data_IF_378708899037
#
_entry.id   IF_378708899037
#
_cell.length_a   1.000
_cell.length_b   1.000
_cell.length_c   1.000
_cell.angle_alpha   90.00
_cell.angle_beta   90.00
_cell.angle_gamma   90.00
#
_symmetry.space_group_name_H-M   'P 1'
#
loop_
_entity.id
_entity.type
_entity.pdbx_description
1 polymer ?
#
# COMPACT_ATOMS: atom_id res chain seq x y z
N UNK A 1 -21.94 18.35 9.39
CA UNK A 1 -21.13 17.49 9.11
C UNK A 1 -19.58 17.93 8.74
N UNK A 2 -18.93 17.66 10.24
CA UNK A 2 -17.32 18.04 10.04
C UNK A 2 -16.33 17.43 9.51
N UNK A 3 -15.88 17.53 8.81
CA UNK A 3 -15.12 16.98 7.79
C UNK A 3 -13.84 16.89 8.60
N UNK A 4 -13.35 15.84 9.08
CA UNK A 4 -12.00 15.26 10.16
C UNK A 4 -10.88 15.32 9.07
N UNK A 5 -10.35 17.04 8.61
CA UNK A 5 -9.61 17.34 7.96
C UNK A 5 -8.15 16.82 8.83
N UNK A 6 -8.10 16.48 9.96
CA UNK A 6 -7.03 15.70 10.95
C UNK A 6 -6.54 14.27 11.28
N UNK A 7 -7.16 13.30 10.51
CA UNK A 7 -7.25 11.85 11.02
C UNK A 7 -5.47 11.81 10.27
N UNK A 8 -4.32 12.27 10.04
CA UNK A 8 -2.79 12.23 9.51
C UNK A 8 -1.70 12.42 10.22
N UNK A 9 -2.06 12.70 11.45
CA UNK A 9 -0.93 13.05 13.01
C UNK A 9 -0.35 12.06 13.76
N UNK A 10 -1.47 11.04 14.51
CA UNK A 10 -1.22 10.40 15.39
C UNK A 10 -0.97 9.29 15.28
N UNK A 11 -0.26 8.33 16.03
CA UNK A 11 -0.22 6.85 15.65
C UNK A 11 -0.82 5.85 15.40
N UNK A 12 -2.47 6.37 15.99
CA UNK A 12 -3.51 5.53 15.45
C UNK A 12 -3.88 5.39 14.08
N UNK A 13 -3.54 6.79 13.61
CA UNK A 13 -4.06 7.10 11.92
C UNK A 13 -3.20 6.54 11.87
N UNK A 14 -1.98 6.12 11.79
CA UNK A 14 -0.83 5.47 10.79
C UNK A 14 -1.25 4.40 11.15
N UNK A 15 -1.43 3.99 11.88
CA UNK A 15 -1.60 2.29 12.52
C UNK A 15 -2.96 1.81 11.63
N UNK A 16 -3.66 2.85 11.43
CA UNK A 16 -5.23 2.60 11.03
C UNK A 16 -4.89 2.61 9.27
N UNK A 17 -4.10 3.55 8.84
CA UNK A 17 -3.78 3.34 7.04
C UNK A 17 -2.65 2.20 7.51
N UNK A 18 -1.54 2.09 7.50
CA UNK A 18 -1.14 0.73 7.62
C UNK A 18 -2.03 -0.83 7.75
N UNK A 19 -2.75 -0.66 8.41
CA UNK A 19 -3.78 -1.94 8.05
C UNK A 19 -4.86 -2.04 7.04
N UNK A 20 -4.97 -0.84 6.25
CA UNK A 20 -5.54 -0.86 5.08
C UNK A 20 -4.70 -1.33 3.91
N UNK A 21 -3.35 -0.73 3.90
CA UNK A 21 -2.49 -0.75 3.14
C UNK A 21 -1.92 -2.69 3.00
N UNK A 22 -1.51 -3.16 3.98
CA UNK A 22 -2.05 -4.41 4.24
C UNK A 22 -2.89 -5.55 3.57
N UNK A 23 -4.25 -4.68 3.92
CA UNK A 23 -5.30 -4.91 3.20
C UNK A 23 -5.24 -5.37 1.75
N UNK A 24 -5.33 -3.74 1.28
CA UNK A 24 -4.59 -3.76 -0.17
C UNK A 24 -3.76 -4.62 -1.02
N UNK A 25 -2.51 -4.89 -0.26
CA UNK A 25 -1.87 -5.85 -0.17
C UNK A 25 -1.97 -7.00 -0.54
N UNK A 26 -3.01 -8.19 0.28
CA UNK A 26 -2.93 -9.05 0.13
C UNK A 26 -3.94 -9.21 -1.17
N UNK A 27 -4.96 -8.18 -0.89
CA UNK A 27 -5.73 -8.61 -2.52
C UNK A 27 -5.31 -8.29 -3.59
N UNK A 28 -4.45 -7.62 -4.08
CA UNK A 28 -3.58 -7.67 -5.14
C UNK A 28 -2.66 -8.77 -5.47
N UNK A 29 -1.96 -9.33 -3.96
CA UNK A 29 -1.48 -10.32 -4.47
C UNK A 29 -2.10 -11.80 -4.39
N UNK A 30 -3.25 -11.99 -4.30
CA UNK A 30 -4.27 -12.85 -4.60
C UNK A 30 -4.49 -12.67 -5.88
N UNK A 31 -5.13 -11.52 -6.39
CA UNK A 31 -5.30 -11.33 -7.70
C UNK A 31 -4.40 -11.68 -9.01
N UNK A 32 -3.02 -11.56 -8.98
CA UNK A 32 -1.55 -11.81 -9.48
C UNK A 32 -1.99 -13.11 -9.81
N UNK A 33 -2.59 -13.89 -8.93
CA UNK A 33 -2.50 -15.90 -9.51
C UNK A 33 -1.23 -16.19 -8.94
N UNK A 34 -1.20 -17.80 -8.72
CA UNK A 34 0.49 -18.48 -9.25
C UNK A 34 0.75 -17.77 -11.06
N UNK A 35 1.53 -18.14 -11.18
CA UNK A 35 2.01 -17.73 -12.39
C UNK A 35 1.86 -19.20 -13.33
N UNK A 36 0.65 -19.29 -13.72
CA UNK A 36 0.28 -20.26 -14.78
C UNK A 36 1.59 -21.03 -15.45
N UNK A 37 2.03 -21.56 -15.49
CA UNK A 37 3.02 -22.04 -16.69
C UNK A 37 2.29 -22.52 -17.72
N UNK A 38 0.87 -22.56 -18.26
CA UNK A 38 0.34 -22.50 -19.34
C UNK A 38 0.39 -21.77 -20.57
N UNK A 39 0.20 -21.81 -21.89
CA UNK A 39 0.81 -21.07 -22.90
C UNK A 39 -0.20 -20.28 -23.04
N UNK A 40 -0.58 -19.00 -21.94
CA UNK A 40 -1.94 -18.04 -22.71
C UNK A 40 -1.49 -17.63 -24.27
N UNK A 41 -2.64 -17.68 -24.71
CA UNK A 41 -2.51 -17.40 -26.44
C UNK A 41 -2.08 -15.85 -26.65
N UNK A 42 -1.35 -15.60 -27.33
CA UNK A 42 -0.18 -14.48 -27.44
C UNK A 42 -0.79 -13.12 -27.88
N UNK A 43 -2.17 -13.26 -28.12
CA UNK A 43 -3.24 -12.26 -28.42
C UNK A 43 -3.63 -11.64 -27.28
N UNK A 44 -4.38 -12.51 -26.07
CA UNK A 44 -4.68 -11.67 -24.73
C UNK A 44 -3.03 -11.22 -23.94
N UNK A 45 -1.97 -11.84 -24.07
CA UNK A 45 -0.65 -11.52 -23.20
C UNK A 45 -0.32 -10.65 -23.47
N UNK A 46 -0.68 -9.31 -24.15
CA UNK A 46 -0.13 -8.07 -23.97
C UNK A 46 -1.00 -7.16 -23.28
N UNK A 47 -2.34 -7.35 -23.03
CA UNK A 47 -3.40 -6.52 -22.30
C UNK A 47 -2.85 -7.61 -20.45
N UNK A 48 -2.75 -8.29 -20.45
CA UNK A 48 -2.50 -9.33 -19.63
C UNK A 48 -0.98 -9.09 -18.65
N UNK A 49 -0.25 -8.49 -19.41
CA UNK A 49 1.09 -8.03 -19.56
C UNK A 49 1.25 -6.42 -18.57
N UNK A 50 0.47 -5.72 -19.31
CA UNK A 50 0.44 -3.93 -19.07
C UNK A 50 -0.37 -4.08 -17.73
N UNK A 51 -1.31 -5.00 -17.44
CA UNK A 51 -2.09 -5.06 -16.47
C UNK A 51 -1.62 -5.47 -15.23
N UNK A 52 -0.39 -6.61 -15.43
CA UNK A 52 0.55 -6.64 -14.42
C UNK A 52 1.59 -5.99 -13.88
N UNK A 53 2.75 -5.37 -14.94
CA UNK A 53 2.83 -4.41 -14.68
C UNK A 53 2.22 -2.73 -13.54
N UNK A 54 1.54 -2.46 -13.99
CA UNK A 54 0.89 -1.76 -13.50
C UNK A 54 0.53 -2.17 -11.75
N UNK A 55 0.10 -3.07 -11.87
CA UNK A 55 -0.48 -4.02 -10.32
C UNK A 55 0.97 -4.27 -9.92
N UNK A 56 2.06 -4.43 -10.61
CA UNK A 56 3.29 -4.30 -9.52
C UNK A 56 3.73 -3.23 -9.39
N UNK A 57 3.82 -2.10 -9.85
CA UNK A 57 4.25 -0.58 -9.75
C UNK A 57 2.74 -0.30 -8.51
N UNK A 58 1.88 -0.60 -8.35
CA UNK A 58 0.63 -0.26 -7.24
C UNK A 58 1.15 -1.27 -6.51
N UNK A 59 1.77 -2.21 -6.11
CA UNK A 59 2.34 -3.50 -5.32
C UNK A 59 3.39 -2.66 -3.86
N UNK A 60 4.13 -1.99 -5.36
CA UNK A 60 5.32 -1.38 -4.81
C UNK A 60 5.54 -0.22 -4.14
N UNK A 61 4.05 0.92 -4.59
CA UNK A 61 4.18 2.12 -3.85
C UNK A 61 3.42 1.81 -2.66
N UNK A 62 2.63 0.90 -2.66
CA UNK A 62 2.40 0.15 -1.01
C UNK A 62 3.10 -0.36 -0.17
N UNK A 63 3.76 -1.20 -0.70
CA UNK A 63 5.32 -1.50 0.32
C UNK A 63 6.04 -0.47 0.61
N UNK A 64 6.12 0.76 -0.02
CA UNK A 64 6.98 1.71 0.29
C UNK A 64 6.46 3.02 1.38
N UNK A 65 5.19 2.89 1.23
CA UNK A 65 3.97 3.76 1.85
C UNK A 65 3.72 3.02 3.41
N UNK A 66 3.93 1.49 3.51
CA UNK A 66 3.86 0.61 4.19
C UNK A 66 5.36 0.79 5.06
N UNK A 67 6.75 0.84 4.26
CA UNK A 67 7.88 0.94 5.11
C UNK A 67 7.65 2.32 5.72
N UNK A 68 7.37 3.49 5.16
CA UNK A 68 7.90 4.43 6.09
C UNK A 68 6.67 4.75 7.24
N UNK A 69 5.28 4.16 6.93
CA UNK A 69 4.68 4.16 8.07
C UNK A 69 5.11 3.66 9.44
N UNK A 70 5.83 2.70 8.85
CA UNK A 70 6.46 1.06 10.35
C UNK A 70 8.00 2.03 10.96
N UNK A 71 8.25 3.03 10.03
CA UNK A 71 9.43 3.53 10.18
C UNK A 71 9.30 4.69 10.98
N UNK A 72 8.21 5.37 10.82
CA UNK A 72 7.49 6.90 11.26
C UNK A 72 7.03 6.18 13.16
N UNK A 73 6.34 4.95 13.15
CA UNK A 73 5.71 4.49 13.76
C UNK A 73 6.50 3.73 14.95
N UNK A 74 7.99 3.49 14.28
CA UNK A 74 9.19 3.22 15.00
C UNK A 74 10.16 4.30 15.44
N UNK A 75 9.62 5.09 15.19
CA UNK A 75 10.34 6.49 15.55
C UNK A 75 9.14 7.52 16.27
N UNK A 76 9.42 7.04 17.88
CA UNK A 76 8.31 7.70 18.68
C UNK A 76 8.37 9.13 18.51
N UNK A 77 7.47 10.19 18.37
CA UNK A 77 6.94 11.49 17.68
C UNK A 77 8.06 11.96 18.75
N UNK A 78 9.51 12.71 18.04
CA UNK A 78 10.25 13.59 18.09
C UNK A 78 9.77 14.88 18.15
N UNK A 79 8.37 15.26 17.72
CA UNK A 79 8.23 16.27 17.25
C UNK A 79 6.83 17.07 18.76
N UNK A 80 6.32 15.98 19.65
CA UNK A 80 5.02 17.09 19.99
C UNK A 80 6.02 17.81 21.40
N UNK A 81 7.30 18.26 21.08
CA UNK A 81 7.19 19.59 21.55
C UNK A 81 7.95 20.51 20.79
N UNK A 82 6.92 21.11 20.84
CA UNK A 82 6.82 22.54 20.65
C UNK A 82 5.93 23.53 21.80
N UNK A 83 6.11 23.85 22.78
CA UNK A 83 5.58 24.83 23.59
C UNK A 83 5.85 25.72 23.27
N UNK A 84 4.87 27.07 23.18
CA UNK A 84 5.02 28.09 23.39
C UNK A 84 3.39 28.89 23.50
#
# INVERSE_FOLDING_TARGET
>A
MGTDAAGGRTADDRWARLREIEIDLAALRAELGPPTGEPQDFGDAGGDLAAREERAALVAALETERDRLLDELGRPDEDDDDET
#
